data_IF_989137845352
#
_entry.id   IF_989137845352
#
_cell.length_a   1.000
_cell.length_b   1.000
_cell.length_c   1.000
_cell.angle_alpha   90.00
_cell.angle_beta   90.00
_cell.angle_gamma   90.00
#
_symmetry.space_group_name_H-M   'P 1'
#
loop_
_entity.id
_entity.type
_entity.pdbx_description
1 polymer ?
#
# COMPACT_ATOMS: atom_id res chain seq x y z
N UNK A 1 -1.71 11.31 28.45
CA UNK A 1 -1.84 9.71 28.08
C UNK A 1 -1.73 9.85 26.46
N UNK A 2 -0.17 8.95 26.30
CA UNK A 2 0.66 8.64 24.54
C UNK A 2 -0.70 7.21 25.06
N UNK A 3 -0.99 6.84 23.65
CA UNK A 3 -2.04 5.99 23.18
C UNK A 3 -0.84 5.31 21.82
N UNK A 4 0.36 5.56 22.06
CA UNK A 4 1.66 5.40 21.19
C UNK A 4 1.22 3.62 20.90
N UNK A 5 1.47 2.69 21.95
CA UNK A 5 0.95 1.28 21.47
C UNK A 5 0.36 0.25 20.57
N UNK A 6 -0.82 2.26 20.20
CA UNK A 6 -2.29 1.54 19.09
C UNK A 6 -2.00 2.73 18.13
N UNK A 7 -0.68 2.62 17.69
CA UNK A 7 -0.36 3.58 16.40
C UNK A 7 0.29 2.53 15.94
N UNK A 8 0.89 2.83 14.21
CA UNK A 8 1.23 2.35 13.24
C UNK A 8 2.95 2.40 13.51
N UNK A 9 3.06 3.63 14.43
CA UNK A 9 4.46 3.63 14.76
C UNK A 9 5.11 2.99 15.80
N UNK A 10 4.25 2.22 16.42
CA UNK A 10 4.46 1.11 17.66
C UNK A 10 5.25 -0.58 16.95
N UNK A 11 6.51 -0.29 17.46
CA UNK A 11 6.66 -1.93 16.88
C UNK A 11 6.52 -2.79 18.24
N UNK A 12 5.96 -3.86 17.89
CA UNK A 12 5.81 -4.44 19.16
C UNK A 12 6.75 -5.47 19.60
N UNK A 13 7.52 -5.96 20.28
CA UNK A 13 8.60 -7.25 20.89
C UNK A 13 8.30 -8.24 19.84
N UNK A 14 6.67 -8.59 20.25
CA UNK A 14 6.13 -9.82 20.15
C UNK A 14 4.89 -10.00 18.18
N UNK A 15 5.46 -10.31 17.45
CA UNK A 15 4.50 -10.23 16.04
C UNK A 15 3.31 -11.21 16.76
N UNK A 16 2.50 -11.22 17.01
CA UNK A 16 1.48 -12.37 16.53
C UNK A 16 1.11 -12.70 15.39
N UNK A 17 0.17 -14.13 15.20
CA UNK A 17 -0.08 -14.69 14.16
C UNK A 17 0.67 -15.06 12.85
N UNK A 18 2.20 -14.36 13.28
CA UNK A 18 2.88 -14.04 11.54
C UNK A 18 4.57 -15.38 11.92
N UNK A 19 4.13 -16.27 12.99
CA UNK A 19 5.18 -17.01 13.28
C UNK A 19 6.05 -17.78 11.63
N UNK A 20 4.86 -18.34 10.52
CA UNK A 20 5.75 -19.06 10.05
C UNK A 20 6.50 -18.10 8.48
N UNK A 21 5.12 -16.93 8.55
CA UNK A 21 5.64 -15.96 7.11
C UNK A 21 6.71 -15.36 7.90
N UNK A 22 7.44 -15.02 9.39
CA UNK A 22 8.64 -14.52 10.33
C UNK A 22 9.76 -15.46 9.64
N UNK A 23 9.67 -17.08 10.05
CA UNK A 23 10.69 -17.74 10.05
C UNK A 23 11.44 -18.17 8.35
N UNK A 24 9.57 -17.60 7.48
CA UNK A 24 9.96 -18.05 6.10
C UNK A 24 11.06 -16.79 5.52
N UNK A 25 10.83 -15.55 6.30
CA UNK A 25 11.46 -14.68 5.92
C UNK A 25 13.23 -14.86 6.55
N UNK A 26 12.93 -15.21 8.00
CA UNK A 26 14.42 -15.08 8.82
C UNK A 26 15.54 -16.11 8.05
N UNK A 27 14.81 -17.11 6.85
CA UNK A 27 15.35 -18.00 6.35
C UNK A 27 16.82 -17.48 5.17
N UNK A 28 15.89 -16.45 4.46
CA UNK A 28 16.70 -16.06 3.81
C UNK A 28 18.05 -15.23 4.13
N UNK A 29 17.78 -14.09 4.97
CA UNK A 29 18.85 -13.74 6.46
C UNK A 29 20.32 -14.62 7.18
N UNK A 30 19.58 -15.77 7.68
CA UNK A 30 20.23 -17.17 7.61
C UNK A 30 21.11 -17.49 6.66
N UNK A 31 20.65 -17.93 5.38
CA UNK A 31 20.94 -18.97 4.09
C UNK A 31 21.91 -17.67 3.77
N UNK A 32 21.71 -16.81 3.84
CA UNK A 32 22.61 -15.72 2.56
C UNK A 32 23.87 -15.31 3.97
N UNK A 33 23.89 -15.41 5.38
CA UNK A 33 25.11 -15.55 5.89
C UNK A 33 25.56 -16.99 5.93
N UNK A 34 25.17 -17.95 6.03
CA UNK A 34 25.97 -19.62 6.01
C UNK A 34 26.39 -19.83 4.96
N UNK A 35 25.36 -19.41 3.53
CA UNK A 35 25.98 -20.03 2.36
C UNK A 35 26.13 -18.61 1.12
N UNK A 36 25.77 -17.38 1.09
CA UNK A 36 26.46 -16.70 0.49
C UNK A 36 25.55 -16.44 -0.76
N UNK A 37 24.02 -17.24 -0.71
CA UNK A 37 23.76 -17.03 -1.18
C UNK A 37 21.73 -17.53 -0.38
N UNK A 38 20.87 -16.83 -1.15
CA UNK A 38 19.54 -17.65 -0.88
C UNK A 38 18.63 -17.07 -1.75
N UNK A 39 17.02 -17.28 -1.46
CA UNK A 39 15.97 -17.00 -2.41
C UNK A 39 15.59 -16.28 -2.47
N UNK A 40 15.29 -15.31 -3.65
CA UNK A 40 14.72 -14.02 -3.82
C UNK A 40 13.06 -13.95 -3.04
N UNK A 41 12.34 -13.12 -1.81
CA UNK A 41 10.96 -13.14 -1.75
C UNK A 41 10.30 -11.91 -2.39
N UNK A 42 9.00 -12.31 -2.46
CA UNK A 42 8.03 -11.76 -2.63
C UNK A 42 7.14 -11.80 -1.22
N UNK A 43 6.88 -10.57 -0.47
CA UNK A 43 6.11 -11.05 0.28
C UNK A 43 4.73 -9.96 0.05
N UNK A 44 3.77 -10.41 0.16
CA UNK A 44 2.12 -10.02 -0.72
C UNK A 44 1.08 -9.96 0.07
N UNK A 45 0.68 -9.27 0.14
CA UNK A 45 -1.03 -9.23 1.43
C UNK A 45 -1.84 -7.90 1.49
N UNK A 46 -2.96 -8.04 2.08
CA UNK A 46 -3.73 -6.53 1.85
C UNK A 46 -2.99 -5.43 3.16
N UNK A 47 -3.26 -4.59 3.27
CA UNK A 47 -2.72 -3.45 3.60
C UNK A 47 -3.18 -3.58 5.02
N UNK A 48 -2.20 -3.42 6.18
CA UNK A 48 -2.29 -3.52 7.62
C UNK A 48 -2.69 -5.17 8.17
N UNK A 49 -2.01 -6.22 7.41
CA UNK A 49 -1.65 -7.48 6.98
C UNK A 49 -0.52 -7.30 8.30
N UNK A 50 0.41 -6.99 8.59
CA UNK A 50 1.50 -7.10 9.35
C UNK A 50 3.14 -7.46 8.40
N UNK A 51 2.69 -6.80 7.21
CA UNK A 51 3.70 -6.94 6.50
C UNK A 51 5.15 -6.10 6.53
N UNK A 52 5.02 -5.42 7.02
CA UNK A 52 5.67 -3.92 7.36
C UNK A 52 6.46 -4.54 8.99
N UNK A 53 5.59 -4.60 9.31
CA UNK A 53 5.60 -4.63 11.24
C UNK A 53 6.54 -6.20 11.19
N UNK A 54 6.36 -7.16 10.17
CA UNK A 54 7.11 -8.41 10.45
C UNK A 54 8.62 -8.26 9.79
N UNK A 55 8.77 -7.61 8.56
CA UNK A 55 10.18 -7.18 7.87
C UNK A 55 10.87 -6.46 9.34
N UNK A 56 10.46 -5.45 9.89
CA UNK A 56 10.85 -4.53 10.53
C UNK A 56 11.05 -5.35 11.99
N UNK A 57 10.43 -6.40 12.25
CA UNK A 57 11.29 -7.21 13.61
C UNK A 57 12.21 -7.77 13.49
N UNK A 58 12.28 -8.48 12.02
CA UNK A 58 13.23 -9.16 11.62
C UNK A 58 14.79 -8.30 11.59
N UNK A 59 14.52 -7.15 10.67
CA UNK A 59 16.01 -6.16 10.71
C UNK A 59 16.49 -5.93 11.64
N UNK A 60 15.49 -5.27 12.85
CA UNK A 60 15.86 -4.88 14.45
C UNK A 60 17.15 -5.85 14.85
N UNK A 61 16.82 -7.41 14.19
CA UNK A 61 17.63 -8.14 14.95
C UNK A 61 19.11 -8.80 13.84
N UNK A 62 19.25 -7.83 12.78
CA UNK A 62 19.61 -8.28 12.26
C UNK A 62 21.28 -7.29 11.82
N UNK A 63 22.19 -7.58 11.89
CA UNK A 63 23.43 -6.27 12.00
C UNK A 63 23.88 -5.55 10.94
N UNK A 64 23.18 -4.99 10.35
CA UNK A 64 23.51 -4.20 8.98
C UNK A 64 23.39 -5.04 7.63
N UNK A 65 23.59 -5.74 7.80
CA UNK A 65 23.34 -7.16 6.68
C UNK A 65 22.33 -7.07 5.48
N UNK A 66 21.86 -5.87 5.41
CA UNK A 66 20.51 -5.69 4.88
C UNK A 66 20.98 -3.95 4.30
N UNK A 67 20.09 -3.83 3.01
CA UNK A 67 19.64 -2.47 2.92
C UNK A 67 18.35 -2.39 2.74
N UNK A 68 17.60 -1.11 3.35
CA UNK A 68 16.53 -1.06 3.80
C UNK A 68 15.75 0.23 2.77
N UNK A 69 14.63 -0.26 1.26
CA UNK A 69 14.29 1.35 1.35
C UNK A 69 12.88 1.24 0.60
N UNK A 70 11.99 1.91 1.04
CA UNK A 70 10.66 1.85 0.81
C UNK A 70 9.99 3.22 -0.99
N UNK A 71 9.58 2.80 -1.69
CA UNK A 71 8.61 3.12 -2.43
C UNK A 71 7.38 3.97 -2.76
N UNK A 72 7.29 3.89 -1.31
CA UNK A 72 6.20 5.35 -0.37
C UNK A 72 7.49 6.36 -0.33
N UNK A 73 8.55 6.53 -0.02
CA UNK A 73 9.55 7.43 0.17
C UNK A 73 10.30 8.10 -1.12
N UNK A 74 9.80 6.57 -2.07
CA UNK A 74 11.03 6.76 -3.63
C UNK A 74 10.42 6.88 -4.38
N UNK A 75 9.66 7.86 -4.71
CA UNK A 75 8.68 7.37 -6.47
C UNK A 75 8.55 6.99 -7.44
N UNK A 76 10.33 6.84 -7.48
CA UNK A 76 10.83 7.13 -8.99
C UNK A 76 12.21 5.18 -8.52
N UNK A 77 11.84 4.50 -9.66
CA UNK A 77 13.07 3.58 -9.67
C UNK A 77 14.38 3.96 -9.31
N UNK A 78 14.63 5.13 -10.35
CA UNK A 78 16.07 6.17 -10.64
C UNK A 78 16.42 6.87 -8.73
N UNK A 79 14.95 6.86 -7.69
CA UNK A 79 15.38 7.40 -6.67
C UNK A 79 15.49 6.60 -5.56
N UNK A 80 14.80 5.30 -5.63
CA UNK A 80 15.20 4.25 -4.89
C UNK A 80 16.35 3.90 -4.81
N UNK A 81 16.69 3.42 -6.08
CA UNK A 81 18.31 2.96 -6.09
C UNK A 81 19.48 4.26 -5.41
N UNK A 82 19.13 5.31 -5.40
CA UNK A 82 19.96 6.38 -5.40
C UNK A 82 20.10 6.70 -3.77
N UNK A 83 18.65 6.33 -3.14
CA UNK A 83 18.81 5.97 -1.92
C UNK A 83 19.25 5.17 -1.44
N UNK A 84 18.92 3.66 -2.24
CA UNK A 84 19.70 2.28 -2.14
C UNK A 84 21.20 2.31 -1.80
N UNK A 85 22.15 2.94 -2.43
CA UNK A 85 23.17 2.98 -2.39
C UNK A 85 23.87 4.18 -1.79
N UNK A 86 23.22 5.37 -1.40
CA UNK A 86 24.05 6.76 -1.11
C UNK A 86 24.98 7.17 -1.77
N UNK A 87 24.54 6.56 -3.70
CA UNK A 87 25.69 7.70 -4.11
C UNK A 87 25.31 8.70 -4.74
N UNK A 88 26.00 9.97 -4.81
CA UNK A 88 25.83 11.36 -5.47
C UNK A 88 25.85 11.01 -6.89
N UNK A 89 25.37 10.02 -7.87
CA UNK A 89 25.81 9.87 -9.10
C UNK A 89 24.44 10.60 -10.02
N UNK A 90 24.97 11.38 -10.71
CA UNK A 90 23.78 12.16 -11.92
C UNK A 90 23.15 11.22 -13.28
N UNK A 91 24.00 9.65 -13.11
CA UNK A 91 22.84 8.91 -13.77
C UNK A 91 22.71 7.62 -13.10
N UNK A 92 21.56 7.42 -13.88
CA UNK A 92 21.12 5.63 -13.41
C UNK A 92 21.99 4.57 -13.57
N UNK A 93 22.73 4.67 -14.58
CA UNK A 93 24.09 3.72 -15.16
C UNK A 93 25.52 3.69 -14.01
N UNK A 94 25.46 5.06 -13.58
CA UNK A 94 26.53 5.26 -12.06
C UNK A 94 26.11 4.91 -11.23
N UNK A 95 24.68 4.97 -10.76
CA UNK A 95 24.43 4.29 -9.66
C UNK A 95 24.49 2.92 -9.29
N UNK A 96 23.58 2.00 -10.30
CA UNK A 96 23.80 1.24 -11.17
C UNK A 96 25.39 0.20 -10.96
N UNK A 97 26.09 0.86 -11.00
CA UNK A 97 27.45 0.16 -11.64
C UNK A 97 28.29 -0.12 -10.09
N UNK A 98 28.48 1.91 -9.71
CA UNK A 98 29.10 1.75 -8.42
C UNK A 98 27.98 1.21 -6.93
N UNK A 99 26.43 0.70 -6.80
CA UNK A 99 25.41 -0.32 -6.30
C UNK A 99 26.31 -1.54 -6.46
N UNK A 100 26.73 -1.90 -7.89
CA UNK A 100 27.01 -3.44 -7.59
C UNK A 100 28.48 -3.56 -7.03
N UNK A 101 29.44 -2.50 -7.62
CA UNK A 101 30.78 -2.37 -6.89
C UNK A 101 30.60 -2.69 -5.42
N UNK A 102 29.56 -1.83 -4.45
CA UNK A 102 29.58 -1.88 -3.37
C UNK A 102 29.36 -3.43 -2.91
N UNK A 103 27.89 -3.35 -3.50
CA UNK A 103 27.49 -5.28 -3.06
C UNK A 103 28.55 -6.00 -3.53
N UNK A 104 29.53 -5.69 -4.59
CA UNK A 104 30.19 -6.75 -4.46
C UNK A 104 31.44 -7.21 -3.29
N UNK A 105 31.90 -6.03 -2.69
CA UNK A 105 32.63 -5.74 -1.92
C UNK A 105 31.98 -6.44 -0.33
N UNK A 106 30.91 -5.75 -0.13
CA UNK A 106 29.60 -6.17 1.11
C UNK A 106 28.91 -6.93 0.48
N UNK A 107 28.41 -8.16 0.50
CA UNK A 107 27.01 -8.65 -0.04
C UNK A 107 25.95 -8.20 1.00
N UNK A 108 24.83 -8.16 0.63
CA UNK A 108 23.73 -7.86 1.92
C UNK A 108 22.32 -8.26 1.29
N UNK A 109 21.41 -8.34 1.85
CA UNK A 109 20.13 -8.85 1.38
C UNK A 109 19.29 -7.50 1.09
N UNK A 110 18.68 -7.11 0.01
CA UNK A 110 17.59 -5.64 -0.32
C UNK A 110 16.61 -5.98 0.46
N UNK A 111 15.88 -5.23 0.55
CA UNK A 111 14.81 -5.30 1.11
C UNK A 111 13.72 -3.84 0.29
N UNK A 112 13.15 -4.22 -0.31
CA UNK A 112 12.52 -2.81 -1.01
C UNK A 112 10.54 -2.93 -0.14
N UNK A 113 10.51 -2.30 0.38
CA UNK A 113 9.31 -2.32 0.86
C UNK A 113 8.00 -1.15 -0.04
N UNK A 114 6.87 -1.26 -0.05
CA UNK A 114 5.72 -0.76 -0.84
C UNK A 114 5.78 -0.39 -2.26
N UNK A 115 6.64 -1.79 -3.15
CA UNK A 115 6.71 -1.31 -4.33
C UNK A 115 6.27 -1.03 -5.41
N UNK A 116 4.40 -0.91 -4.77
CA UNK A 116 3.07 -0.22 -5.17
C UNK A 116 3.28 1.06 -5.60
N UNK A 117 3.70 1.26 -4.51
CA UNK A 117 4.03 3.12 -4.32
C UNK A 117 4.73 4.15 -5.41
N UNK A 118 5.57 3.20 -6.16
CA UNK A 118 5.99 3.67 -7.34
C UNK A 118 4.85 4.50 -8.28
N UNK A 119 5.39 5.53 -9.02
CA UNK A 119 4.82 6.46 -9.33
C UNK A 119 3.91 5.38 -10.64
N UNK A 120 4.18 4.81 -11.38
CA UNK A 120 2.97 4.07 -12.15
C UNK A 120 3.78 2.62 -12.40
N UNK A 121 3.19 1.77 -13.20
CA UNK A 121 4.03 0.51 -13.90
C UNK A 121 5.09 0.88 -14.90
N UNK A 122 5.51 1.65 -15.50
CA UNK A 122 6.77 1.93 -16.27
C UNK A 122 7.98 2.02 -14.92
N UNK A 123 8.00 2.40 -14.00
CA UNK A 123 8.71 2.56 -12.84
C UNK A 123 8.76 1.21 -11.85
N UNK A 124 7.81 0.47 -11.71
CA UNK A 124 7.73 -0.89 -11.38
C UNK A 124 8.62 -1.70 -12.36
N UNK A 125 7.98 -1.90 -13.89
CA UNK A 125 9.32 -2.30 -15.00
C UNK A 125 10.46 -2.06 -14.89
N UNK A 126 10.95 -0.84 -14.87
CA UNK A 126 12.45 -0.04 -14.85
C UNK A 126 13.17 -0.45 -13.23
N UNK A 127 12.28 -0.97 -12.41
CA UNK A 127 12.99 -1.43 -10.90
C UNK A 127 13.37 -2.77 -11.35
N UNK A 128 12.50 -3.94 -11.98
CA UNK A 128 12.26 -5.17 -11.91
C UNK A 128 14.06 -5.35 -12.88
N UNK A 129 14.21 -4.41 -13.71
CA UNK A 129 15.12 -4.32 -15.04
C UNK A 129 16.76 -4.22 -14.17
N UNK A 130 16.32 -2.93 -12.82
CA UNK A 130 17.58 -2.95 -12.53
C UNK A 130 17.75 -3.72 -11.43
N UNK A 131 16.62 -4.44 -10.67
CA UNK A 131 16.89 -5.52 -9.71
C UNK A 131 17.54 -6.79 -10.74
N UNK A 132 17.04 -7.05 -11.93
CA UNK A 132 17.62 -8.10 -12.50
C UNK A 132 18.67 -8.02 -12.67
N UNK A 133 19.37 -6.69 -13.14
CA UNK A 133 21.03 -6.74 -13.29
C UNK A 133 21.96 -6.37 -12.02
N UNK A 134 21.56 -5.85 -10.88
CA UNK A 134 22.17 -6.00 -9.90
C UNK A 134 22.36 -7.55 -9.12
N UNK A 135 21.14 -8.56 -9.38
CA UNK A 135 21.06 -9.48 -8.84
C UNK A 135 21.81 -10.71 -9.74
N UNK A 136 21.93 -10.34 -10.88
CA UNK A 136 22.98 -11.08 -11.84
C UNK A 136 24.39 -10.38 -11.31
N UNK A 137 24.47 -9.60 -11.17
CA UNK A 137 25.74 -8.62 -10.80
C UNK A 137 26.72 -9.18 -9.63
N UNK A 138 25.82 -9.74 -8.60
CA UNK A 138 25.80 -9.67 -7.18
C UNK A 138 25.71 -11.03 -6.25
N UNK A 139 24.25 -12.09 -6.90
CA UNK A 139 23.98 -13.02 -6.43
C UNK A 139 23.51 -12.38 -5.26
N UNK A 140 23.36 -10.98 -4.22
CA UNK A 140 22.70 -10.82 -3.56
C UNK A 140 21.22 -11.06 -3.83
N UNK A 141 20.43 -11.16 -2.31
CA UNK A 141 18.75 -11.53 -2.08
C UNK A 141 18.00 -10.60 -2.27
N UNK A 142 16.97 -10.52 -3.16
CA UNK A 142 16.09 -9.34 -2.97
C UNK A 142 14.67 -10.25 -2.51
N UNK A 143 14.27 -8.95 -1.56
CA UNK A 143 12.84 -9.37 -0.72
C UNK A 143 12.13 -8.08 -1.17
N UNK A 144 11.00 -8.36 -1.90
CA UNK A 144 10.11 -7.31 -2.12
C UNK A 144 8.92 -7.38 -1.42
N UNK A 145 8.22 -6.07 -0.94
CA UNK A 145 7.29 -6.62 0.20
C UNK A 145 6.16 -5.27 -0.85
N UNK A 146 4.76 -6.40 -1.42
CA UNK A 146 4.10 -5.24 -1.64
C UNK A 146 2.15 -5.72 -1.41
N UNK A 147 1.10 -4.78 -1.46
CA UNK A 147 -0.23 -4.88 -1.29
C UNK A 147 -0.69 -5.20 -2.89
N UNK A 148 -0.28 -5.33 -4.07
CA UNK A 148 -0.27 -5.53 -4.97
C UNK A 148 -0.49 -6.96 -5.58
N UNK A 149 -1.53 -7.44 -6.09
CA UNK A 149 -1.62 -9.16 -6.25
C UNK A 149 -1.00 -9.02 -8.20
N UNK A 150 -0.57 -10.04 -8.32
CA UNK A 150 -0.23 -10.08 -9.77
C UNK A 150 0.91 -9.06 -10.63
N UNK A 151 1.75 -7.92 -9.29
CA UNK A 151 2.51 -7.39 -9.51
C UNK A 151 3.91 -7.95 -10.44
N UNK A 152 4.20 -9.16 -9.96
CA UNK A 152 5.37 -9.68 -11.05
C UNK A 152 4.81 -9.73 -12.54
N UNK A 153 3.50 -9.60 -12.62
CA UNK A 153 3.55 -9.63 -14.28
C UNK A 153 3.90 -8.58 -15.52
N UNK A 154 3.85 -7.47 -14.47
CA UNK A 154 4.94 -6.48 -14.86
C UNK A 154 5.95 -6.78 -15.35
N UNK A 155 7.00 -7.61 -14.70
CA UNK A 155 7.98 -8.21 -14.72
C UNK A 155 8.78 -8.85 -15.90
N UNK A 156 9.40 -8.32 -17.16
CA UNK A 156 10.05 -9.35 -18.02
C UNK A 156 10.06 -10.91 -17.82
N UNK A 157 10.10 -11.31 -19.04
CA UNK A 157 9.73 -13.01 -18.63
C UNK A 157 11.69 -13.51 -18.14
N UNK A 158 12.32 -13.01 -18.96
CA UNK A 158 13.88 -13.23 -18.65
C UNK A 158 14.43 -12.83 -16.88
N UNK A 159 13.97 -11.73 -16.63
CA UNK A 159 14.01 -11.16 -15.27
C UNK A 159 13.35 -11.82 -14.25
N UNK A 160 11.71 -12.59 -14.54
CA UNK A 160 11.08 -13.79 -13.54
C UNK A 160 11.97 -14.55 -13.82
N UNK A 161 12.65 -15.28 -14.61
CA UNK A 161 13.43 -16.65 -14.55
C UNK A 161 14.47 -16.17 -13.82
N UNK A 162 15.06 -15.64 -13.75
CA UNK A 162 16.63 -15.19 -13.02
C UNK A 162 15.90 -14.69 -11.74
N UNK A 163 15.47 -14.15 -11.17
CA UNK A 163 15.10 -13.49 -9.61
C UNK A 163 14.18 -14.64 -8.82
N UNK A 164 13.61 -15.37 -9.94
CA UNK A 164 12.55 -16.75 -9.03
C UNK A 164 11.92 -16.32 -7.92
N UNK A 165 11.47 -15.53 -7.52
CA UNK A 165 11.13 -15.11 -6.26
C UNK A 165 9.94 -15.94 -5.81
N UNK A 166 10.49 -16.40 -4.86
CA UNK A 166 9.15 -17.37 -3.77
C UNK A 166 8.13 -16.40 -2.92
N UNK A 167 6.88 -16.80 -3.17
CA UNK A 167 5.89 -16.06 -2.78
C UNK A 167 5.58 -16.17 -1.15
N UNK A 168 5.94 -15.06 -0.17
CA UNK A 168 5.22 -15.42 1.39
C UNK A 168 3.59 -14.42 1.63
N UNK A 169 2.67 -15.17 1.50
CA UNK A 169 1.47 -14.68 1.61
C UNK A 169 1.12 -14.40 3.18
N UNK A 170 0.63 -12.94 3.24
CA UNK A 170 -0.11 -12.34 4.65
C UNK A 170 -1.51 -12.34 4.36
N UNK A 171 -1.84 -13.30 4.99
CA UNK A 171 -3.48 -13.61 4.64
C UNK A 171 -4.16 -12.05 5.24
N UNK A 172 -5.54 -12.03 5.17
CA UNK A 172 -5.87 -11.39 6.25
C UNK A 172 -6.17 -11.50 8.10
N UNK A 173 -6.23 -11.33 9.12
CA UNK A 173 -6.43 -11.56 9.93
C UNK A 173 -7.56 -12.55 10.17
N UNK A 174 -7.94 -13.90 11.04
CA UNK A 174 -9.44 -13.90 11.59
C UNK A 174 -9.46 -13.17 12.80
N UNK A 175 -11.07 -13.10 12.74
CA UNK A 175 -11.61 -12.68 13.93
C UNK A 175 -10.92 -12.88 15.06
N UNK A 176 -10.83 -13.82 15.75
CA UNK A 176 -9.80 -14.28 16.66
C UNK A 176 -8.57 -14.07 17.18
N UNK A 177 -7.91 -13.97 16.03
CA UNK A 177 -6.42 -13.50 15.50
C UNK A 177 -6.73 -11.74 15.67
N UNK A 178 -7.74 -11.47 15.23
CA UNK A 178 -7.67 -9.58 15.16
C UNK A 178 -8.09 -9.20 16.83
N UNK A 179 -8.77 -10.17 17.52
CA UNK A 179 -9.15 -9.68 18.53
C UNK A 179 -7.28 -9.99 19.99
N UNK A 180 -6.98 -11.01 19.47
CA UNK A 180 -5.81 -11.57 20.27
C UNK A 180 -4.62 -10.29 20.64
N UNK A 181 -4.70 -9.67 18.86
CA UNK A 181 -3.56 -8.54 18.51
C UNK A 181 -3.76 -7.28 19.41
N UNK A 182 -4.98 -7.06 19.21
CA UNK A 182 -5.96 -5.76 20.03
C UNK A 182 -5.64 -5.71 21.84
N UNK A 183 -6.21 -7.03 22.18
CA UNK A 183 -5.74 -7.50 23.67
C UNK A 183 -4.43 -6.98 24.42
N UNK A 184 -3.28 -7.73 22.85
CA UNK A 184 -1.72 -7.47 23.63
C UNK A 184 -1.35 -6.21 23.57
N UNK A 185 -2.02 -5.24 22.61
CA UNK A 185 -1.93 -3.88 22.84
C UNK A 185 -2.44 -2.75 23.54
N UNK A 186 -3.24 -3.32 23.78
CA UNK A 186 -4.24 -2.65 25.25
C UNK A 186 -3.16 -3.22 26.37
N UNK A 187 -3.05 -4.65 26.27
CA UNK A 187 -2.05 -4.72 27.97
C UNK A 187 -0.57 -4.13 27.53
N UNK A 188 0.07 -3.44 26.89
CA UNK A 188 0.93 -2.49 26.53
C UNK A 188 0.59 -1.43 27.64
N UNK A 189 -0.60 -1.05 27.14
CA UNK A 189 -0.90 0.39 27.36
C UNK A 189 -1.31 0.15 29.07
N UNK A 190 -2.07 -0.85 29.43
CA UNK A 190 -2.36 -1.34 31.06
C UNK A 190 -0.80 -0.64 32.23
N UNK A 191 0.14 -1.29 31.47
CA UNK A 191 1.41 -0.81 32.17
C UNK A 191 1.80 0.35 32.50
N UNK A 192 1.29 1.52 31.60
CA UNK A 192 1.58 3.00 31.95
C UNK A 192 0.01 3.73 31.83
N UNK A 193 -0.31 3.63 33.56
CA UNK A 193 -1.14 4.41 34.31
C UNK A 193 -2.73 4.74 33.24
N UNK A 194 -3.32 3.50 32.57
CA UNK A 194 -3.98 3.44 31.52
C UNK A 194 -5.60 2.88 32.66
N UNK A 195 -6.12 3.49 32.85
CA UNK A 195 -6.93 3.60 33.74
C UNK A 195 -8.76 2.79 32.80
N UNK A 196 -8.45 3.28 31.43
CA UNK A 196 -10.12 3.00 31.20
C UNK A 196 -10.08 1.29 30.73
N UNK A 197 -11.16 1.18 31.49
CA UNK A 197 -11.89 -0.45 31.08
C UNK A 197 -12.12 -0.43 29.74
N UNK A 198 -12.29 -1.23 28.80
CA UNK A 198 -12.41 -1.36 27.60
C UNK A 198 -13.48 -2.63 27.42
N UNK A 199 -14.90 -1.97 27.47
CA UNK A 199 -15.43 -3.66 27.30
C UNK A 199 -14.82 -4.89 26.37
N UNK A 200 -15.05 -5.84 26.74
CA UNK A 200 -14.80 -7.29 25.46
C UNK A 200 -15.96 -6.92 24.78
N UNK A 201 -17.47 -7.19 24.72
CA UNK A 201 -18.11 -7.08 24.00
C UNK A 201 -17.73 -6.04 22.77
N UNK A 202 -17.04 -4.75 23.29
CA UNK A 202 -16.73 -3.44 22.55
C UNK A 202 -15.53 -3.85 21.48
N UNK A 203 -14.61 -4.73 21.95
CA UNK A 203 -13.76 -5.38 21.56
C UNK A 203 -14.35 -6.43 19.80
N UNK A 204 -14.77 -7.17 20.58
CA UNK A 204 -15.88 -7.83 19.52
C UNK A 204 -16.55 -7.27 18.25
N UNK A 205 -17.29 -5.78 18.88
CA UNK A 205 -17.85 -5.18 17.68
C UNK A 205 -16.42 -4.30 17.05
N UNK A 206 -15.66 -4.01 17.33
CA UNK A 206 -14.32 -3.48 16.51
C UNK A 206 -13.74 -4.46 15.83
N UNK A 207 -13.70 -5.83 16.43
CA UNK A 207 -13.41 -6.75 15.40
C UNK A 207 -14.27 -6.99 14.21
N UNK A 208 -15.37 -7.49 14.67
CA UNK A 208 -16.54 -7.85 13.12
C UNK A 208 -16.75 -6.49 12.74
N UNK A 209 -16.36 -5.16 12.36
CA UNK A 209 -16.59 -4.34 11.77
C UNK A 209 -15.51 -4.43 10.43
N UNK A 210 -14.24 -4.33 11.23
CA UNK A 210 -12.94 -4.55 10.23
C UNK A 210 -12.67 -5.63 9.42
N UNK A 211 -13.43 -6.88 9.78
CA UNK A 211 -13.69 -8.14 8.88
C UNK A 211 -14.60 -7.90 8.18
N UNK A 212 -15.57 -7.10 8.39
CA UNK A 212 -16.80 -7.12 7.34
C UNK A 212 -16.60 -5.70 6.06
N UNK A 213 -15.96 -4.67 6.69
CA UNK A 213 -16.02 -3.13 5.98
C UNK A 213 -14.00 -3.18 5.68
N UNK A 214 -13.22 -3.53 6.03
CA UNK A 214 -11.88 -2.95 5.95
C UNK A 214 -10.82 -4.01 5.53
N UNK A 215 -11.05 -5.31 5.29
CA UNK A 215 -10.05 -6.22 4.73
C UNK A 215 -9.20 -6.89 5.79
N UNK A 216 -9.83 -6.95 6.99
CA UNK A 216 -9.21 -7.38 8.33
C UNK A 216 -8.00 -6.44 8.67
N UNK A 217 -8.00 -5.23 8.64
CA UNK A 217 -7.46 -4.24 8.62
C UNK A 217 -6.66 -3.99 9.93
N UNK A 218 -5.82 -4.54 10.73
CA UNK A 218 -5.28 -4.14 12.20
C UNK A 218 -5.11 -2.56 12.04
N UNK A 219 -4.38 -2.03 10.95
CA UNK A 219 -4.37 -0.51 10.95
C UNK A 219 -5.42 -0.21 11.65
N UNK A 220 -6.63 -0.57 10.95
CA UNK A 220 -7.90 0.31 10.65
C UNK A 220 -8.68 -0.07 12.34
N UNK A 221 -8.60 -1.15 12.84
CA UNK A 221 -9.16 -1.47 13.65
C UNK A 221 -8.68 -0.77 15.30
N UNK A 222 -7.41 -0.45 15.14
CA UNK A 222 -6.62 0.30 16.26
C UNK A 222 -7.40 1.79 15.93
N UNK A 223 -6.76 2.50 15.03
CA UNK A 223 -7.38 3.57 14.91
C UNK A 223 -8.88 4.18 15.15
N UNK A 224 -9.83 3.00 14.99
CA UNK A 224 -11.19 2.91 15.77
C UNK A 224 -11.25 2.67 17.03
N UNK A 225 -10.32 2.22 17.75
CA UNK A 225 -10.55 1.88 19.32
C UNK A 225 -9.66 2.85 19.88
N UNK A 226 -8.87 4.04 19.03
CA UNK A 226 -8.57 5.06 19.41
C UNK A 226 -9.30 6.06 19.78
N UNK A 227 -9.94 6.31 18.60
CA UNK A 227 -11.00 7.10 18.43
C UNK A 227 -11.94 7.33 19.72
N UNK A 228 -12.26 5.68 19.79
CA UNK A 228 -13.43 5.69 21.27
C UNK A 228 -12.71 5.59 22.65
N UNK A 229 -11.11 5.17 22.60
CA UNK A 229 -10.25 5.03 24.17
C UNK A 229 -10.33 6.99 23.71
N UNK A 230 -10.16 7.61 22.72
CA UNK A 230 -9.99 9.38 23.61
C UNK A 230 -11.24 10.00 23.86
N UNK A 231 -12.50 9.22 23.27
CA UNK A 231 -13.44 9.89 23.87
C UNK A 231 -14.36 9.54 24.87
N UNK A 232 -13.65 8.38 25.18
CA UNK A 232 -14.02 7.64 26.23
C UNK A 232 -15.86 7.13 26.58
N UNK A 233 -15.67 6.77 24.92
CA UNK A 233 -17.34 6.45 24.71
C UNK A 233 -16.76 4.98 23.89
N UNK A 234 -18.07 3.92 24.53
CA UNK A 234 -17.63 2.28 23.75
C UNK A 234 -19.27 1.91 23.27
N UNK A 235 -19.73 2.47 23.08
CA UNK A 235 -21.35 2.66 22.92
C UNK A 235 -21.34 2.45 21.27
N UNK A 236 -22.54 1.13 20.67
CA UNK A 236 -21.90 0.88 19.60
C UNK A 236 -22.37 2.36 18.43
N UNK A 237 -23.21 3.42 19.34
CA UNK A 237 -23.51 4.83 18.43
C UNK A 237 -21.30 5.33 18.00
N UNK A 238 -21.45 4.95 19.24
CA UNK A 238 -19.68 5.52 18.95
C UNK A 238 -18.49 4.84 18.10
N UNK A 239 -18.59 3.52 18.08
CA UNK A 239 -18.26 2.56 16.89
C UNK A 239 -18.63 3.33 15.54
N UNK A 240 -19.94 3.23 15.35
CA UNK A 240 -20.45 3.55 13.56
C UNK A 240 -19.76 4.84 13.39
N UNK A 241 -19.96 5.91 14.49
CA UNK A 241 -19.28 7.15 14.30
C UNK A 241 -17.48 7.10 14.47
N UNK A 242 -16.70 6.64 15.01
CA UNK A 242 -15.57 6.11 14.37
C UNK A 242 -14.87 5.72 13.50
N UNK A 243 -15.78 4.74 13.31
CA UNK A 243 -15.92 3.69 11.78
C UNK A 243 -16.00 5.07 10.19
N UNK A 244 -17.17 5.85 10.43
CA UNK A 244 -17.60 6.66 9.21
C UNK A 244 -16.26 7.83 9.35
N UNK A 245 -15.42 7.91 10.43
CA UNK A 245 -14.71 9.08 10.64
C UNK A 245 -13.07 8.42 10.14
N UNK A 246 -12.97 7.00 10.28
CA UNK A 246 -11.92 6.43 10.14
C UNK A 246 -12.06 6.41 8.10
N UNK A 247 -13.07 6.24 7.99
CA UNK A 247 -13.21 6.33 6.46
C UNK A 247 -13.03 7.30 6.04
N UNK A 248 -13.64 8.42 5.85
CA UNK A 248 -13.41 9.82 5.90
C UNK A 248 -12.02 10.50 5.73
N UNK A 249 -11.22 10.27 6.69
CA UNK A 249 -9.43 10.48 6.92
C UNK A 249 -8.95 10.12 6.06
N UNK A 250 -8.82 8.52 5.96
CA UNK A 250 -8.51 7.69 4.44
C UNK A 250 -8.70 8.57 3.13
N UNK A 251 -10.27 8.98 2.88
CA UNK A 251 -10.51 9.63 1.93
C UNK A 251 -10.00 10.69 1.66
N UNK A 252 -9.45 12.02 2.65
CA UNK A 252 -8.79 12.71 2.91
C UNK A 252 -7.78 12.99 2.55
N UNK A 253 -7.18 11.41 2.93
CA UNK A 253 -5.67 11.41 3.25
C UNK A 253 -5.40 10.93 1.25
N UNK A 254 -6.34 10.63 1.01
CA UNK A 254 -6.02 9.84 -0.86
C UNK A 254 -6.07 10.95 -1.69
N UNK A 255 -7.23 12.03 -1.38
CA UNK A 255 -7.20 13.45 -1.91
C UNK A 255 -5.96 14.28 -2.13
N UNK A 256 -5.17 14.05 -0.84
CA UNK A 256 -4.50 15.39 -0.69
C UNK A 256 -2.96 14.40 -1.27
N UNK A 257 -3.50 12.85 -1.52
CA UNK A 257 -1.72 12.80 -2.60
C UNK A 257 -2.15 12.98 -3.87
N UNK A 258 -3.71 13.15 -4.38
CA UNK A 258 -3.64 13.54 -5.93
C UNK A 258 -2.94 14.46 -6.02
N UNK A 259 -2.51 14.75 -7.67
CA UNK A 259 -2.24 15.96 -8.21
C UNK A 259 -3.49 16.46 -8.12
N UNK A 260 -2.69 18.19 -8.94
CA UNK A 260 -4.09 19.16 -8.75
C UNK A 260 -4.51 18.80 -9.88
N UNK A 261 -4.22 18.02 -11.30
CA UNK A 261 -4.69 17.46 -12.67
C UNK A 261 -5.29 16.58 -12.12
N UNK A 262 -5.25 15.59 -11.33
CA UNK A 262 -6.01 14.34 -10.83
C UNK A 262 -7.32 14.92 -10.06
N UNK A 263 -7.16 16.11 -9.12
CA UNK A 263 -8.31 16.47 -8.28
C UNK A 263 -9.53 17.09 -9.43
N UNK A 264 -8.88 17.94 -10.10
CA UNK A 264 -9.67 19.07 -11.00
C UNK A 264 -10.63 17.64 -12.15
N UNK A 265 -9.54 16.71 -12.72
CA UNK A 265 -10.24 15.54 -13.32
C UNK A 265 -11.21 14.70 -12.80
N UNK A 266 -11.31 15.03 -11.41
CA UNK A 266 -11.89 13.52 -10.27
C UNK A 266 -13.44 14.90 -10.26
N UNK A 267 -13.04 15.93 -10.58
CA UNK A 267 -13.97 17.37 -10.77
C UNK A 267 -15.25 17.10 -12.13
N UNK A 268 -14.56 17.15 -12.59
CA UNK A 268 -15.04 16.62 -14.34
C UNK A 268 -16.12 16.10 -14.20
N UNK A 269 -15.40 14.81 -14.45
CA UNK A 269 -15.94 13.19 -13.67
C UNK A 269 -17.13 14.01 -12.85
N UNK A 270 -17.40 13.83 -11.75
CA UNK A 270 -18.42 14.35 -10.69
C UNK A 270 -19.84 14.94 -11.40
N UNK A 271 -19.13 15.97 -12.15
CA UNK A 271 -20.19 16.94 -12.70
C UNK A 271 -20.66 16.65 -14.18
N UNK A 272 -20.22 15.87 -15.07
CA UNK A 272 -20.76 15.07 -15.40
C UNK A 272 -21.25 13.47 -15.92
N UNK A 273 -20.62 12.99 -14.91
CA UNK A 273 -21.43 11.81 -14.89
C UNK A 273 -21.69 11.62 -13.08
N UNK A 274 -22.87 12.55 -13.00
CA UNK A 274 -23.47 12.26 -11.51
C UNK A 274 -24.12 10.91 -11.19
N UNK A 275 -23.98 10.50 -9.91
CA UNK A 275 -24.93 9.13 -9.69
C UNK A 275 -26.20 8.90 -9.91
N UNK A 276 -26.69 8.27 -9.94
CA UNK A 276 -26.30 6.87 -10.70
C UNK A 276 -25.75 6.70 -12.06
N UNK A 277 -25.63 8.01 -12.81
CA UNK A 277 -25.57 8.22 -14.32
C UNK A 277 -23.78 7.84 -14.36
N UNK A 278 -24.05 7.13 -15.77
CA UNK A 278 -22.80 6.59 -16.75
C UNK A 278 -22.88 7.91 -18.01
N UNK A 279 -21.63 7.99 -17.79
CA UNK A 279 -21.10 8.20 -19.48
C UNK A 279 -20.20 7.89 -20.38
N UNK A 280 -19.66 8.35 -21.29
CA UNK A 280 -19.06 7.82 -22.75
C UNK A 280 -17.59 8.39 -22.08
N UNK A 281 -16.18 7.41 -22.15
CA UNK A 281 -14.93 8.31 -22.00
C UNK A 281 -14.48 9.00 -23.07
N UNK A 282 -15.29 9.04 -24.51
CA UNK A 282 -14.98 10.22 -25.83
C UNK A 282 -16.24 10.99 -24.53
N UNK A 283 -16.89 11.84 -24.27
CA UNK A 283 -17.40 12.81 -23.82
C UNK A 283 -16.56 13.38 -22.94
N UNK A 284 -16.08 12.28 -21.95
CA UNK A 284 -15.27 12.93 -20.87
C UNK A 284 -14.33 13.71 -21.62
N UNK A 285 -13.38 13.47 -22.79
CA UNK A 285 -12.42 13.80 -23.87
C UNK A 285 -12.73 15.39 -23.86
N UNK A 286 -14.01 15.99 -24.43
CA UNK A 286 -14.45 17.02 -25.02
C UNK A 286 -14.74 17.86 -23.85
N UNK A 287 -14.04 17.70 -22.56
CA UNK A 287 -14.24 18.77 -21.31
C UNK A 287 -12.79 19.27 -20.91
N UNK A 288 -12.11 17.87 -21.27
CA UNK A 288 -10.12 18.12 -20.80
C UNK A 288 -9.47 18.64 -22.36
N UNK A 289 -9.80 20.17 -22.42
CA UNK A 289 -9.12 20.99 -23.70
C UNK A 289 -7.59 20.81 -23.61
N UNK A 290 -7.05 20.71 -21.97
CA UNK A 290 -5.78 20.95 -22.23
C UNK A 290 -4.81 19.42 -22.16
N UNK A 291 -5.65 18.15 -21.98
CA UNK A 291 -4.89 16.55 -21.98
C UNK A 291 -5.29 16.30 -23.41
N UNK A 292 -4.71 15.45 -23.63
CA UNK A 292 -4.52 14.69 -24.92
C UNK A 292 -5.34 13.07 -24.27
N UNK A 293 -6.31 12.71 -24.99
CA UNK A 293 -7.23 11.70 -24.89
C UNK A 293 -6.93 10.24 -24.01
N UNK A 294 -5.48 10.19 -24.16
CA UNK A 294 -4.51 9.36 -23.73
C UNK A 294 -3.92 9.80 -21.93
N UNK A 295 -4.08 10.65 -21.67
CA UNK A 295 -3.52 11.15 -20.52
C UNK A 295 -4.90 11.51 -19.73
N UNK A 296 -6.08 11.36 -20.17
CA UNK A 296 -7.39 11.31 -19.48
C UNK A 296 -7.88 10.23 -19.41
N UNK A 297 -7.53 8.98 -20.05
CA UNK A 297 -7.86 7.49 -20.06
C UNK A 297 -7.03 7.52 -18.81
N UNK A 298 -5.90 7.54 -18.95
CA UNK A 298 -4.27 7.40 -17.70
C UNK A 298 -5.21 7.61 -16.28
N UNK A 299 -5.80 9.21 -16.19
CA UNK A 299 -6.30 9.74 -14.68
C UNK A 299 -7.65 8.33 -14.26
N UNK A 300 -8.36 8.59 -15.37
CA UNK A 300 -9.64 7.39 -15.10
C UNK A 300 -8.88 5.89 -14.78
N UNK A 301 -8.18 5.43 -15.48
CA UNK A 301 -7.74 3.98 -14.90
C UNK A 301 -6.70 4.11 -13.53
N UNK A 302 -6.46 5.39 -13.29
CA UNK A 302 -5.84 5.54 -11.82
C UNK A 302 -7.34 5.70 -10.91
N UNK A 303 -8.69 6.36 -10.65
CA UNK A 303 -10.07 6.02 -10.08
C UNK A 303 -10.10 5.18 -10.58
N UNK A 304 -10.18 4.19 -10.98
CA UNK A 304 -10.48 3.18 -11.48
C UNK A 304 -9.96 1.59 -10.58
N UNK A 305 -8.32 2.18 -10.40
CA UNK A 305 -7.80 1.40 -10.17
C UNK A 305 -8.37 1.34 -8.12
N UNK A 306 -7.88 2.71 -8.06
CA UNK A 306 -8.50 3.10 -6.71
C UNK A 306 -10.01 3.15 -6.18
N UNK A 307 -10.95 2.61 -6.89
CA UNK A 307 -12.42 2.24 -7.11
C UNK A 307 -13.23 3.24 -6.97
N UNK A 308 -12.68 4.13 -6.83
CA UNK A 308 -13.65 5.44 -7.16
C UNK A 308 -15.00 4.85 -8.32
N UNK A 309 -14.36 5.31 -9.72
CA UNK A 309 -15.52 5.10 -10.51
C UNK A 309 -15.31 3.15 -11.08
N UNK A 310 -16.41 2.93 -11.90
CA UNK A 310 -16.28 1.79 -12.35
C UNK A 310 -16.16 2.07 -14.07
N UNK A 311 -15.75 1.14 -14.51
CA UNK A 311 -15.96 1.08 -15.87
C UNK A 311 -16.69 -0.23 -16.84
N UNK A 312 -17.76 0.36 -17.57
CA UNK A 312 -18.34 -0.71 -18.30
C UNK A 312 -17.77 -1.03 -19.95
N UNK A 313 -18.02 -2.01 -20.89
CA UNK A 313 -17.27 -1.65 -22.21
C UNK A 313 -18.75 -2.30 -22.66
N UNK A 314 -19.22 -1.52 -23.82
CA UNK A 314 -20.07 -1.83 -24.82
C UNK A 314 -19.77 -1.84 -26.13
N UNK A 315 -19.59 -3.46 -26.61
CA UNK A 315 -18.98 -3.39 -28.02
C UNK A 315 -19.94 -2.85 -28.98
N UNK A 316 -20.00 -2.16 -30.02
CA UNK A 316 -21.26 -1.92 -30.86
C UNK A 316 -20.87 -2.17 -32.37
N UNK A 317 -19.93 -3.13 -32.30
CA UNK A 317 -19.54 -3.60 -33.82
C UNK A 317 -19.06 -2.79 -35.05
N UNK A 318 -18.86 -3.28 -35.90
CA UNK A 318 -17.57 -2.62 -37.11
C UNK A 318 -18.19 -1.32 -37.08
N UNK A 319 -19.45 -0.47 -36.63
CA UNK A 319 -19.80 1.34 -36.85
C UNK A 319 -19.37 1.77 -35.44
N UNK A 320 -19.41 1.49 -34.25
CA UNK A 320 -19.02 2.23 -33.27
C UNK A 320 -17.86 1.72 -32.45
N UNK A 321 -17.03 0.41 -32.60
CA UNK A 321 -15.89 0.23 -31.94
C UNK A 321 -16.59 -0.38 -30.27
N UNK A 322 -15.29 -0.53 -29.28
CA UNK A 322 -15.78 -0.50 -27.92
C UNK A 322 -15.58 0.24 -27.51
N UNK A 323 -17.42 0.57 -27.08
CA UNK A 323 -16.83 2.39 -25.89
C UNK A 323 -16.99 2.52 -24.34
N UNK A 324 -16.23 2.77 -23.72
CA UNK A 324 -16.14 2.56 -21.94
C UNK A 324 -16.84 3.52 -21.44
N UNK A 325 -17.94 3.07 -20.69
CA UNK A 325 -18.80 4.10 -20.27
C UNK A 325 -18.28 4.16 -18.65
N UNK A 326 -18.21 5.28 -17.74
CA UNK A 326 -17.83 5.50 -16.59
C UNK A 326 -18.84 6.04 -15.67
N UNK A 327 -18.94 5.49 -14.78
CA UNK A 327 -19.73 6.03 -13.24
C UNK A 327 -18.79 5.53 -12.30
N UNK A 328 -19.66 6.60 -10.75
CA UNK A 328 -19.20 6.39 -9.56
C UNK A 328 -19.45 4.88 -9.44
N UNK A 329 -18.79 3.99 -8.56
CA UNK A 329 -19.15 2.76 -7.81
C UNK A 329 -19.67 2.63 -7.21
N UNK A 330 -20.51 3.91 -6.31
CA UNK A 330 -21.20 3.96 -4.77
C UNK A 330 -21.99 5.78 -4.99
N UNK A 331 -23.26 6.08 -4.32
CA UNK A 331 -23.53 7.17 -3.78
C UNK A 331 -22.46 8.08 -2.66
N UNK A 332 -21.74 6.87 -1.96
CA UNK A 332 -21.29 7.52 -1.07
C UNK A 332 -19.73 8.26 -1.53
N UNK A 333 -19.28 7.85 -2.56
CA UNK A 333 -17.80 8.34 -2.76
C UNK A 333 -18.45 9.68 -3.54
N UNK A 334 -19.19 9.60 -4.78
CA UNK A 334 -19.96 10.58 -5.62
C UNK A 334 -20.14 11.64 -4.26
N UNK A 335 -20.89 11.24 -3.58
CA UNK A 335 -21.18 12.80 -1.89
C UNK A 335 -19.75 13.15 -1.65
N UNK A 336 -18.75 11.43 -0.97
CA UNK A 336 -17.20 12.49 -0.51
C UNK A 336 -16.49 13.34 -1.46
N UNK A 337 -16.19 12.56 -2.88
CA UNK A 337 -15.70 13.34 -4.02
C UNK A 337 -16.08 14.80 -4.30
N UNK A 338 -17.80 15.37 -4.06
CA UNK A 338 -18.46 16.42 -3.74
C UNK A 338 -17.85 17.36 -2.93
N UNK A 339 -17.69 16.80 -1.57
CA UNK A 339 -17.75 17.56 -0.24
C UNK A 339 -16.28 17.87 -0.12
N UNK A 340 -15.46 16.87 -0.68
CA UNK A 340 -13.94 17.39 -0.63
C UNK A 340 -13.68 18.33 -1.72
N UNK A 341 -14.60 18.43 -2.80
CA UNK A 341 -13.79 19.57 -3.89
C UNK A 341 -14.96 20.63 -3.39
N UNK A 342 -15.88 21.13 -2.57
CA UNK A 342 -16.69 21.84 -2.03
C UNK A 342 -15.36 22.94 -0.90
N UNK A 343 -14.54 21.83 0.04
CA UNK A 343 -13.79 21.92 1.20
C UNK A 343 -12.46 22.38 0.25
N UNK A 344 -12.58 22.15 -0.55
CA UNK A 344 -10.92 22.61 -1.20
C UNK A 344 -10.60 23.42 -1.90
N UNK A 345 -12.03 24.35 -2.21
CA UNK A 345 -12.37 25.87 -3.08
C UNK A 345 -11.55 25.11 -4.86
N UNK A 346 -11.84 24.00 -4.90
CA UNK A 346 -11.29 23.46 -6.51
C UNK A 346 -12.34 24.31 -7.39
N UNK A 347 -12.17 25.13 -8.32
CA UNK A 347 -12.78 26.14 -9.17
C UNK A 347 -12.07 25.28 -10.44
N UNK A 348 -13.60 25.06 -11.69
CA UNK A 348 -12.85 24.60 -13.10
C UNK A 348 -11.55 25.56 -14.04
#
# INVERSE_FOLDING_TARGET
MMLRELTEFHQPDKILHRDQQIKEIQRVFKNFKEFGMASNLLIQGFSGAGKTVSINHILEKENNDFIFVSGAENKTSYKLLKSMFDVNCNTLERTLTEGIKKLKVNPKVIVIDEINKLKNGFEIKDLFDNLNTIHKGTGCPIILITNTRGIIGLMARDAQLTLMFEKVEFKPYAADQLQDILNDRISLLKNKDFKIKIPENFLEGVCSVVLTEMDSSVRMAMKILQKCILNNDFSQKALKKALESVEVEDWREFFSILSEIQKRSLLLISKFAPWPNKIASQEIFKHFNRYTPRRVLQIIDIFEEFGIIKSDYENKGRAGGNKRFISFTNKNLFDRVNDYIEDDGIEL
#
